data_IF_189581258279
#
_entry.id   IF_189581258279
#
_cell.length_a   1.000
_cell.length_b   1.000
_cell.length_c   1.000
_cell.angle_alpha   90.00
_cell.angle_beta   90.00
_cell.angle_gamma   90.00
#
_symmetry.space_group_name_H-M   'P 1'
#
loop_
_entity.id
_entity.type
_entity.pdbx_description
1 polymer ?
#
# COMPACT_ATOMS: atom_id res chain seq x y z
N UNK A 1 -35.97 12.81 4.90
CA UNK A 1 -34.21 12.70 4.46
C UNK A 1 -33.23 12.42 5.35
N UNK A 2 -33.71 11.38 6.10
CA UNK A 2 -32.56 11.05 7.19
C UNK A 2 -32.25 9.52 6.99
N UNK A 3 -32.64 8.62 5.65
CA UNK A 3 -32.35 7.35 5.92
C UNK A 3 -31.56 6.47 4.96
N UNK A 4 -30.66 7.80 4.68
CA UNK A 4 -29.31 6.95 3.55
C UNK A 4 -28.35 6.95 4.38
N UNK A 5 -27.89 7.86 6.09
CA UNK A 5 -26.51 7.71 6.68
C UNK A 5 -26.32 6.66 7.39
N UNK A 6 -27.42 6.02 7.48
CA UNK A 6 -27.42 4.94 8.58
C UNK A 6 -27.48 3.46 7.88
N UNK A 7 -27.69 3.10 6.45
CA UNK A 7 -27.38 2.18 5.58
C UNK A 7 -25.39 2.04 5.44
N UNK A 8 -24.99 3.17 5.04
CA UNK A 8 -23.58 3.43 4.90
C UNK A 8 -22.99 2.74 6.09
N UNK A 9 -22.83 3.66 7.25
CA UNK A 9 -22.46 2.92 8.60
C UNK A 9 -22.79 1.50 8.94
N UNK A 10 -23.86 0.70 8.59
CA UNK A 10 -24.01 -0.52 8.90
C UNK A 10 -23.41 -1.19 8.53
N UNK A 11 -22.91 -1.22 6.73
CA UNK A 11 -22.26 -2.07 6.37
C UNK A 11 -20.70 -1.75 6.91
N UNK A 12 -20.20 -1.00 7.54
CA UNK A 12 -19.01 -1.17 8.13
C UNK A 12 -19.37 -2.06 9.54
N UNK A 13 -20.62 -2.04 10.59
CA UNK A 13 -21.30 -2.27 11.59
C UNK A 13 -21.56 -3.43 11.49
N UNK A 14 -21.54 -4.06 10.13
CA UNK A 14 -21.97 -5.38 9.81
C UNK A 14 -20.75 -6.38 9.04
N UNK A 15 -19.77 -5.83 8.55
CA UNK A 15 -18.70 -6.22 8.67
C UNK A 15 -17.72 -5.86 9.31
N UNK A 16 -17.53 -5.31 10.16
CA UNK A 16 -16.63 -4.61 11.24
C UNK A 16 -16.91 -5.65 12.66
N UNK A 17 -18.02 -6.83 12.70
CA UNK A 17 -17.44 -7.37 14.02
C UNK A 17 -15.86 -8.57 13.66
N UNK A 18 -15.53 -7.55 13.56
CA UNK A 18 -13.55 -8.53 13.50
C UNK A 18 -13.62 -8.80 15.40
N UNK A 19 -14.13 -9.76 15.69
CA UNK A 19 -13.44 -10.40 16.51
C UNK A 19 -11.93 -10.34 16.53
N UNK A 20 -11.16 -9.84 17.69
CA UNK A 20 -10.03 -9.64 18.14
C UNK A 20 -9.85 -11.56 18.01
N UNK A 21 -9.06 -11.75 17.23
CA UNK A 21 -8.36 -13.09 17.31
C UNK A 21 -7.57 -13.09 18.01
N UNK A 22 -7.99 -13.55 19.91
CA UNK A 22 -6.93 -14.85 19.76
C UNK A 22 -7.39 -15.72 19.21
N UNK A 23 -6.13 -16.22 18.28
CA UNK A 23 -6.64 -17.44 17.67
C UNK A 23 -6.57 -18.48 18.56
N UNK A 24 -8.09 -19.31 18.81
CA UNK A 24 -7.26 -20.40 19.37
C UNK A 24 -7.00 -21.33 18.15
N UNK A 25 -5.75 -22.24 18.40
CA UNK A 25 -5.18 -23.13 17.22
C UNK A 25 -6.13 -23.77 16.72
N UNK A 26 -6.01 -22.68 15.17
CA UNK A 26 -7.05 -24.03 13.95
C UNK A 26 -5.60 -25.30 13.66
N UNK A 27 -6.12 -26.48 13.78
CA UNK A 27 -5.46 -27.32 13.31
C UNK A 27 -4.57 -26.73 11.95
N UNK A 28 -3.28 -26.94 11.80
CA UNK A 28 -2.63 -26.65 11.18
C UNK A 28 -2.78 -28.05 9.58
N UNK A 29 -2.98 -27.53 9.02
CA UNK A 29 -2.53 -28.25 7.80
C UNK A 29 -0.82 -28.00 7.73
N UNK A 30 -0.39 -29.10 7.71
CA UNK A 30 1.35 -28.98 7.67
C UNK A 30 2.17 -28.91 6.88
N UNK A 31 1.21 -28.35 5.48
CA UNK A 31 1.97 -27.67 4.72
C UNK A 31 2.09 -26.50 4.35
N UNK A 32 3.50 -26.03 4.27
CA UNK A 32 3.66 -24.65 4.11
C UNK A 32 3.45 -24.09 2.75
N UNK A 33 2.99 -23.01 2.61
CA UNK A 33 2.74 -22.11 1.55
C UNK A 33 4.11 -22.08 0.51
N UNK A 34 3.64 -22.82 -0.92
CA UNK A 34 4.64 -22.72 -1.99
C UNK A 34 5.38 -21.68 -2.03
N UNK A 35 6.83 -21.21 -2.48
CA UNK A 35 7.21 -19.96 -3.05
C UNK A 35 6.86 -20.03 -4.58
N UNK A 36 6.89 -18.64 -5.41
CA UNK A 36 6.75 -18.43 -6.49
C UNK A 36 7.89 -19.13 -7.37
N UNK A 37 7.93 -20.27 -8.45
CA UNK A 37 8.92 -20.49 -9.36
C UNK A 37 8.45 -20.70 -10.67
N UNK A 38 9.98 -21.14 -11.24
CA UNK A 38 9.64 -20.63 -12.84
C UNK A 38 8.26 -21.77 -13.42
N UNK A 39 7.44 -22.30 -13.00
CA UNK A 39 6.43 -22.46 -13.12
C UNK A 39 4.94 -21.75 -13.02
N UNK A 40 5.53 -20.94 -12.19
CA UNK A 40 4.52 -19.94 -11.88
C UNK A 40 4.13 -18.59 -13.15
N UNK A 41 5.33 -18.81 -14.44
CA UNK A 41 5.46 -18.20 -16.10
C UNK A 41 5.28 -18.64 -17.04
N UNK A 42 5.04 -20.32 -16.49
CA UNK A 42 4.59 -20.74 -18.01
C UNK A 42 3.40 -20.31 -19.00
N UNK A 43 2.33 -20.37 -17.82
CA UNK A 43 0.94 -20.14 -18.31
C UNK A 43 0.98 -18.32 -18.85
N UNK A 44 1.89 -17.00 -18.30
CA UNK A 44 1.97 -15.95 -18.86
C UNK A 44 2.07 -15.64 -20.47
N UNK A 45 2.48 -17.05 -21.01
CA UNK A 45 3.45 -16.95 -22.34
C UNK A 45 2.04 -17.04 -23.29
N UNK A 46 1.48 -16.12 -24.13
CA UNK A 46 1.54 -15.63 -25.21
C UNK A 46 1.58 -14.97 -25.86
N UNK A 47 2.64 -14.19 -26.18
CA UNK A 47 2.86 -12.78 -26.52
C UNK A 47 2.98 -11.63 -25.57
N UNK A 48 4.18 -11.28 -24.88
CA UNK A 48 4.73 -10.18 -25.18
C UNK A 48 6.62 -10.66 -24.85
N UNK A 49 7.22 -10.38 -26.17
CA UNK A 49 8.59 -9.74 -26.55
C UNK A 49 8.44 -8.05 -27.14
N UNK A 50 8.39 -7.37 -26.00
CA UNK A 50 8.76 -5.96 -26.19
C UNK A 50 10.00 -6.06 -25.97
N UNK A 51 11.04 -6.53 -26.61
CA UNK A 51 12.72 -5.98 -26.42
C UNK A 51 13.02 -4.78 -27.12
N UNK A 52 12.77 -3.31 -26.32
CA UNK A 52 13.28 -2.46 -26.37
C UNK A 52 14.31 -2.09 -25.85
N UNK A 53 15.53 -2.16 -26.60
CA UNK A 53 16.28 -2.05 -26.43
C UNK A 53 17.02 -0.40 -26.58
N UNK A 54 16.45 -0.06 -24.55
CA UNK A 54 17.03 1.32 -24.41
C UNK A 54 18.62 1.12 -24.24
N UNK A 55 19.31 2.10 -24.92
CA UNK A 55 20.80 1.80 -24.93
C UNK A 55 21.21 2.55 -23.54
N UNK A 56 21.51 1.70 -22.36
CA UNK A 56 21.66 2.56 -21.18
C UNK A 56 23.61 2.53 -21.10
N UNK A 57 23.68 3.76 -21.90
CA UNK A 57 25.09 4.49 -21.58
C UNK A 57 25.39 4.91 -20.29
N UNK A 58 25.90 4.35 -19.58
CA UNK A 58 26.32 4.48 -18.43
C UNK A 58 27.70 5.54 -18.31
N UNK A 59 27.84 6.63 -18.29
CA UNK A 59 29.10 7.32 -18.39
C UNK A 59 28.66 8.25 -17.19
N UNK A 60 29.31 7.95 -15.50
CA UNK A 60 29.17 8.46 -14.71
C UNK A 60 30.18 9.74 -15.14
N UNK A 61 29.22 11.45 -14.61
CA UNK A 61 29.83 12.37 -14.17
C UNK A 61 29.03 12.58 -12.40
N UNK A 62 29.82 12.45 -11.57
CA UNK A 62 29.59 13.52 -10.07
C UNK A 62 28.94 14.67 -10.30
N UNK A 63 27.62 14.75 -10.70
CA UNK A 63 27.08 16.08 -10.10
C UNK A 63 26.76 16.31 -8.91
N UNK A 64 27.09 17.13 -8.01
CA UNK A 64 26.04 17.46 -6.65
C UNK A 64 24.85 17.14 -6.68
N UNK A 65 24.43 16.31 -6.03
CA UNK A 65 22.99 15.73 -5.99
C UNK A 65 22.15 16.97 -5.21
N UNK A 66 21.45 17.77 -5.87
CA UNK A 66 20.66 18.90 -5.07
C UNK A 66 19.55 17.97 -4.60
N UNK A 67 19.19 18.14 -2.91
CA UNK A 67 18.47 17.30 -2.43
C UNK A 67 16.94 17.18 -3.39
N UNK A 68 16.83 15.99 -3.57
CA UNK A 68 15.15 15.75 -4.50
C UNK A 68 14.26 15.82 -3.87
N UNK A 69 13.54 16.77 -3.57
CA UNK A 69 11.74 16.90 -2.95
C UNK A 69 11.35 15.28 -2.98
N UNK A 70 10.90 15.29 -1.89
CA UNK A 70 9.68 14.06 -1.65
C UNK A 70 8.70 13.91 -1.57
N UNK A 71 7.62 14.29 -2.60
CA UNK A 71 6.14 14.08 -2.35
C UNK A 71 5.76 13.65 -1.18
N UNK A 72 5.06 14.66 -0.80
CA UNK A 72 4.01 14.33 0.14
C UNK A 72 2.78 14.13 -0.05
N UNK A 73 1.75 12.58 -0.03
CA UNK A 73 1.11 12.06 -0.26
C UNK A 73 -0.08 11.72 1.21
N UNK A 74 -1.52 11.69 0.46
CA UNK A 74 -2.29 11.22 1.72
C UNK A 74 -3.62 10.54 1.04
N UNK A 75 -3.91 9.20 1.78
CA UNK A 75 -5.17 8.41 1.12
C UNK A 75 -6.32 9.38 2.03
N UNK A 76 -7.46 9.44 0.92
CA UNK A 76 -8.54 9.69 1.36
C UNK A 76 -9.52 9.13 0.89
N UNK A 77 -10.97 8.97 1.73
CA UNK A 77 -12.10 8.61 1.08
C UNK A 77 -12.70 9.72 0.76
N UNK A 78 -14.23 9.38 -0.53
CA UNK A 78 -14.93 10.15 -1.27
C UNK A 78 -15.71 10.76 -0.18
N UNK A 79 -16.64 9.97 1.01
CA UNK A 79 -17.36 10.64 1.50
C UNK A 79 -16.56 11.55 2.20
N UNK A 80 -15.55 11.97 2.46
CA UNK A 80 -14.97 12.72 3.77
C UNK A 80 -14.78 13.88 2.98
N UNK A 81 -13.97 13.65 2.17
CA UNK A 81 -14.04 15.02 0.96
C UNK A 81 -14.87 15.77 0.25
N UNK A 82 -15.97 15.21 0.09
CA UNK A 82 -17.39 16.00 -0.32
C UNK A 82 -17.91 16.65 0.84
N UNK A 83 -17.95 16.21 2.52
CA UNK A 83 -18.59 16.59 3.62
C UNK A 83 -17.71 17.39 4.13
N UNK A 84 -16.93 17.22 4.33
CA UNK A 84 -15.72 18.55 4.82
C UNK A 84 -14.59 19.59 4.34
N UNK A 85 -15.12 20.35 4.12
CA UNK A 85 -14.02 21.62 3.42
C UNK A 85 -12.91 21.33 4.10
N UNK A 86 -12.74 21.75 5.25
CA UNK A 86 -11.59 22.13 5.71
C UNK A 86 -11.09 20.69 5.83
N UNK A 87 -11.29 19.58 5.88
CA UNK A 87 -10.90 18.30 5.38
C UNK A 87 -9.74 18.00 4.04
N UNK A 88 -11.75 18.90 3.49
CA UNK A 88 -10.54 18.64 1.94
C UNK A 88 -9.70 19.70 1.33
N UNK A 89 -9.56 21.05 2.59
CA UNK A 89 -8.44 21.78 2.31
C UNK A 89 -7.13 21.13 2.63
N UNK A 90 -6.96 20.31 4.38
CA UNK A 90 -6.00 20.01 4.78
C UNK A 90 -4.50 19.25 3.66
N UNK A 91 -5.88 18.47 2.87
CA UNK A 91 -5.07 17.75 1.55
C UNK A 91 -4.18 18.94 0.69
N UNK A 92 -4.82 19.61 0.66
CA UNK A 92 -4.57 20.73 -0.61
C UNK A 92 -3.11 21.51 -0.24
N UNK A 93 -3.38 21.64 1.44
CA UNK A 93 -2.32 22.65 2.01
C UNK A 93 -0.69 21.70 2.19
N UNK A 94 -1.24 20.32 2.11
CA UNK A 94 -0.11 19.48 2.85
C UNK A 94 0.44 18.34 1.80
N UNK A 95 -0.37 17.99 0.82
CA UNK A 95 -0.10 16.72 -0.09
C UNK A 95 0.04 17.53 -1.48
N UNK A 96 1.07 16.40 -2.35
CA UNK A 96 1.52 16.79 -3.41
C UNK A 96 0.72 15.47 -4.33
N UNK A 97 0.24 14.87 -3.47
CA UNK A 97 -0.56 13.28 -4.59
C UNK A 97 -1.43 13.47 -3.20
N UNK A 98 -2.76 12.87 -3.80
CA UNK A 98 -3.90 12.33 -3.41
C UNK A 98 -4.31 11.34 -3.94
N UNK A 99 -4.67 9.94 -2.93
CA UNK A 99 -5.52 8.67 -3.72
C UNK A 99 -6.41 8.74 -2.91
N UNK A 100 -7.60 7.94 -3.71
CA UNK A 100 -8.27 6.89 -2.97
C UNK A 100 -7.79 5.42 -1.89
N UNK A 101 -8.46 5.75 -0.50
CA UNK A 101 -7.83 4.90 0.47
C UNK A 101 -8.70 3.63 -0.19
N UNK A 102 -10.13 3.21 0.02
CA UNK A 102 -10.66 2.22 -0.15
C UNK A 102 -11.26 1.99 -1.74
N UNK A 103 -11.53 3.27 -2.99
CA UNK A 103 -12.53 2.98 -3.67
C UNK A 103 -11.77 2.65 -5.34
N UNK A 104 -10.67 2.30 -4.88
CA UNK A 104 -10.07 1.08 -6.27
C UNK A 104 -9.66 -0.40 -5.63
N UNK A 105 -10.04 -0.62 -4.60
CA UNK A 105 -10.63 -1.90 -3.96
C UNK A 105 -11.21 -2.88 -5.04
N UNK A 106 -10.64 -3.89 -5.24
CA UNK A 106 -11.72 -5.29 -5.99
C UNK A 106 -13.07 -5.44 -5.78
N UNK A 107 -13.62 -5.29 -3.97
CA UNK A 107 -14.98 -4.84 -4.03
C UNK A 107 -16.23 -3.57 -3.98
N UNK A 108 -14.84 -2.68 -4.20
CA UNK A 108 -15.89 -1.42 -4.15
C UNK A 108 -15.63 -1.40 -5.95
N UNK A 109 -14.60 -1.77 -6.69
CA UNK A 109 -14.82 -1.31 -7.75
C UNK A 109 -15.78 -2.29 -8.60
N UNK A 110 -15.93 -3.96 -8.59
CA UNK A 110 -16.38 -4.97 -8.97
C UNK A 110 -17.46 -5.98 -7.86
N UNK A 111 -18.34 -4.77 -7.08
CA UNK A 111 -19.17 -5.59 -6.32
C UNK A 111 -20.11 -6.64 -6.79
N UNK A 112 -20.37 -6.91 -8.21
CA UNK A 112 -20.89 -7.99 -8.62
C UNK A 112 -20.35 -8.23 -9.84
N UNK A 113 -20.34 -9.35 -10.93
CA UNK A 113 -19.61 -9.45 -12.29
C UNK A 113 -20.07 -8.82 -12.91
N UNK A 114 -21.11 -8.46 -12.76
CA UNK A 114 -21.48 -7.59 -14.33
C UNK A 114 -22.07 -6.12 -14.36
N UNK A 115 -21.61 -5.98 -12.57
CA UNK A 115 -21.46 -4.17 -12.49
C UNK A 115 -19.99 -3.62 -11.95
N UNK A 116 -19.79 -2.43 -12.43
CA UNK A 116 -18.50 -1.94 -12.03
C UNK A 116 -18.90 -0.31 -11.23
N UNK A 117 -18.34 -0.30 -10.44
CA UNK A 117 -18.44 1.62 -10.12
C UNK A 117 -17.52 1.98 -9.75
N UNK A 118 -17.22 2.89 -10.70
CA UNK A 118 -15.96 3.35 -10.77
C UNK A 118 -16.40 5.49 -10.20
N UNK A 119 -17.68 5.35 -9.96
CA UNK A 119 -17.70 7.04 -10.11
C UNK A 119 -17.23 7.37 -8.29
N UNK A 120 -17.04 6.53 -7.06
CA UNK A 120 -16.32 7.28 -6.22
C UNK A 120 -14.75 7.35 -6.50
N UNK A 121 -14.18 6.47 -7.38
CA UNK A 121 -12.95 6.75 -7.23
C UNK A 121 -12.66 7.58 -7.96
N UNK A 122 -13.41 7.63 -9.57
CA UNK A 122 -12.91 8.97 -10.31
C UNK A 122 -13.54 10.11 -9.80
N UNK A 123 -14.19 10.52 -9.10
CA UNK A 123 -14.22 11.52 -8.33
C UNK A 123 -12.96 11.95 -7.70
N UNK A 124 -12.34 11.36 -7.08
CA UNK A 124 -11.17 11.56 -6.10
C UNK A 124 -10.12 11.87 -7.04
N UNK A 125 -9.67 11.03 -8.33
CA UNK A 125 -8.40 11.45 -8.92
C UNK A 125 -8.41 12.54 -9.60
N UNK A 126 -9.87 12.77 -9.78
CA UNK A 126 -10.41 13.95 -10.89
C UNK A 126 -9.91 15.20 -9.76
N UNK A 127 -10.51 14.88 -8.47
CA UNK A 127 -10.15 15.99 -7.73
C UNK A 127 -8.52 16.70 -7.08
N UNK A 128 -8.06 15.49 -7.55
CA UNK A 128 -6.44 15.74 -7.20
C UNK A 128 -5.80 16.28 -8.53
N UNK A 129 -6.34 15.72 -9.52
CA UNK A 129 -5.34 16.04 -10.80
C UNK A 129 -6.04 17.54 -11.39
N UNK A 130 -7.34 17.66 -10.91
CA UNK A 130 -7.96 19.27 -10.69
C UNK A 130 -7.24 20.46 -10.16
N UNK A 131 -6.43 19.50 -9.22
CA UNK A 131 -5.89 21.09 -8.19
C UNK A 131 -4.23 20.90 -8.21
N UNK A 132 -4.09 20.18 -9.59
CA UNK A 132 -2.33 20.01 -9.71
C UNK A 132 -1.66 19.04 -8.92
N UNK A 133 -2.72 18.54 -8.06
CA UNK A 133 -1.61 16.76 -7.44
C UNK A 133 -1.45 15.64 -8.06
N UNK A 134 -0.96 15.03 -8.09
CA UNK A 134 -0.62 13.83 -8.60
C UNK A 134 -1.97 12.77 -7.59
N UNK A 135 -2.22 11.42 -8.30
CA UNK A 135 -2.40 10.13 -7.94
C UNK A 135 -1.80 8.98 -8.15
N UNK A 136 -2.22 7.90 -7.23
CA UNK A 136 -2.08 6.44 -7.02
C UNK A 136 -3.12 5.73 -7.15
N UNK A 137 -3.02 4.41 -7.77
CA UNK A 137 -4.10 3.02 -7.33
C UNK A 137 -3.74 1.79 -6.12
N UNK A 138 -4.92 1.86 -5.51
CA UNK A 138 -4.33 1.00 -4.47
C UNK A 138 -5.71 0.11 -4.70
N UNK A 139 -5.63 -1.08 -4.27
CA UNK A 139 -4.63 -2.12 -4.96
C UNK A 139 -5.62 -3.01 -6.37
N UNK A 140 -4.77 -4.02 -7.23
CA UNK A 140 -5.53 -4.45 -7.83
C UNK A 140 -5.81 -5.87 -6.99
N UNK A 141 -4.98 -6.43 -6.50
CA UNK A 141 -5.03 -7.87 -5.40
C UNK A 141 -4.73 -7.64 -4.61
N UNK A 142 -5.48 -7.95 -3.71
CA UNK A 142 -5.74 -8.36 -1.77
C UNK A 142 -5.66 -9.71 -1.98
N UNK A 143 -5.59 -10.05 -0.46
CA UNK A 143 -6.74 -10.70 0.21
C UNK A 143 -7.84 -10.50 0.90
N UNK A 144 -7.93 -9.01 1.70
CA UNK A 144 -9.13 -8.43 1.68
C UNK A 144 -9.68 -8.05 0.72
N UNK A 145 -11.16 -7.85 1.07
CA UNK A 145 -12.03 -6.47 0.31
C UNK A 145 -12.01 -7.43 -1.42
N UNK A 146 -12.34 -9.29 -1.02
CA UNK A 146 -12.25 -10.08 -2.47
C UNK A 146 -14.03 -9.78 -2.49
N UNK A 147 -14.76 -9.51 -3.59
CA UNK A 147 -16.30 -9.89 -3.76
C UNK A 147 -16.05 -11.37 -3.75
N UNK A 148 -17.29 -11.69 -2.95
CA UNK A 148 -18.22 -12.67 -2.16
C UNK A 148 -18.33 -13.62 -3.85
N UNK A 149 -18.40 -13.03 -4.93
CA UNK A 149 -18.59 -13.93 -6.37
C UNK A 149 -17.27 -14.20 -6.85
N UNK A 150 -16.12 -13.61 -6.56
CA UNK A 150 -15.04 -14.01 -6.90
C UNK A 150 -14.52 -15.27 -6.08
N UNK A 151 -14.93 -14.99 -4.69
CA UNK A 151 -14.59 -15.89 -3.88
C UNK A 151 -15.09 -17.23 -3.93
N UNK A 152 -16.19 -17.20 -4.58
CA UNK A 152 -17.27 -18.57 -5.34
C UNK A 152 -16.68 -19.10 -6.64
N UNK A 153 -15.43 -18.30 -7.72
CA UNK A 153 -15.22 -19.46 -8.60
C UNK A 153 -14.20 -20.40 -7.89
N UNK A 154 -14.39 -21.35 -8.49
CA UNK A 154 -13.50 -22.66 -7.96
C UNK A 154 -12.81 -23.50 -9.21
N UNK A 155 -12.92 -22.60 -10.25
CA UNK A 155 -12.01 -22.84 -11.81
C UNK A 155 -11.03 -21.94 -11.80
N UNK A 156 -9.79 -22.81 -11.85
CA UNK A 156 -8.46 -21.87 -12.07
C UNK A 156 -8.86 -21.27 -13.21
N UNK A 157 -9.04 -21.68 -14.63
CA UNK A 157 -9.12 -20.92 -15.65
C UNK A 157 -10.11 -19.62 -16.23
N UNK A 158 -11.37 -19.58 -14.85
CA UNK A 158 -11.83 -18.55 -14.63
C UNK A 158 -11.97 -17.85 -14.19
N UNK A 159 -11.28 -17.60 -12.69
CA UNK A 159 -10.74 -16.99 -12.23
C UNK A 159 -9.28 -16.44 -12.55
N UNK A 160 -8.58 -16.84 -13.42
CA UNK A 160 -7.58 -16.49 -14.12
C UNK A 160 -7.75 -15.00 -15.18
N UNK A 161 -9.08 -15.49 -15.82
CA UNK A 161 -10.36 -14.40 -16.80
C UNK A 161 -10.66 -13.25 -15.80
N UNK A 162 -11.19 -13.89 -14.80
CA UNK A 162 -11.71 -12.29 -13.90
C UNK A 162 -10.53 -11.96 -13.66
N UNK A 163 -9.45 -12.15 -13.00
CA UNK A 163 -8.36 -11.47 -12.63
C UNK A 163 -7.91 -10.45 -13.71
N UNK A 164 -7.47 -11.22 -15.00
CA UNK A 164 -6.96 -10.12 -16.21
C UNK A 164 -8.00 -9.21 -16.76
N UNK A 165 -9.50 -9.76 -16.54
CA UNK A 165 -9.90 -8.85 -17.01
C UNK A 165 -10.01 -7.28 -15.95
N UNK A 166 -10.46 -7.86 -14.69
CA UNK A 166 -10.35 -7.03 -13.47
C UNK A 166 -9.03 -5.89 -13.78
N UNK A 167 -7.81 -6.36 -13.06
CA UNK A 167 -6.77 -5.54 -13.79
C UNK A 167 -6.39 -4.83 -15.01
N UNK A 168 -7.01 -5.54 -16.50
CA UNK A 168 -6.65 -4.56 -17.42
C UNK A 168 -7.63 -3.46 -17.51
N UNK A 169 -9.24 -3.28 -17.00
CA UNK A 169 -9.65 -2.96 -17.39
C UNK A 169 -9.44 -1.68 -16.53
N UNK A 170 -9.41 -1.96 -15.27
CA UNK A 170 -8.89 -0.93 -14.05
C UNK A 170 -7.74 0.03 -14.48
N UNK A 171 -6.61 -0.62 -14.67
CA UNK A 171 -5.51 0.24 -15.10
C UNK A 171 -5.61 0.77 -16.73
N UNK A 172 -6.58 0.39 -17.61
CA UNK A 172 -7.01 1.32 -18.72
C UNK A 172 -8.08 2.49 -18.41
N UNK A 173 -9.18 2.32 -17.30
CA UNK A 173 -9.71 3.57 -17.23
C UNK A 173 -8.78 4.75 -16.83
N UNK A 174 -7.83 4.24 -15.97
CA UNK A 174 -6.85 5.31 -15.37
C UNK A 174 -5.69 5.49 -16.07
N UNK A 175 -5.44 5.14 -17.05
CA UNK A 175 -4.04 4.97 -17.98
C UNK A 175 -4.00 6.51 -18.16
N UNK A 176 -2.81 6.65 -17.66
CA UNK A 176 -1.60 8.35 -18.10
C UNK A 176 -2.43 8.95 -17.00
N UNK A 177 -3.23 8.60 -15.84
CA UNK A 177 -4.08 9.56 -14.82
C UNK A 177 -3.32 9.08 -13.36
N UNK A 178 -2.91 8.41 -13.07
CA UNK A 178 -2.27 7.85 -12.11
C UNK A 178 -0.85 7.43 -12.24
N UNK A 179 -0.10 7.36 -11.01
CA UNK A 179 1.58 8.02 -11.42
C UNK A 179 2.12 6.51 -10.93
N UNK A 180 1.04 5.44 -10.43
CA UNK A 180 1.56 4.56 -10.08
C UNK A 180 0.42 3.18 -9.86
N UNK A 181 0.53 2.23 -9.94
CA UNK A 181 -0.25 1.28 -9.01
C UNK A 181 0.39 0.14 -8.34
N UNK A 182 -0.35 0.05 -6.95
CA UNK A 182 0.40 -0.98 -6.19
C UNK A 182 -1.00 -2.46 -6.85
N UNK A 183 0.00 -2.79 -7.11
CA UNK A 183 -0.83 -4.58 -8.15
C UNK A 183 -1.16 -5.33 -7.39
N UNK A 184 -0.21 -5.99 -6.88
CA UNK A 184 0.18 -6.75 -5.59
C UNK A 184 -0.02 -6.37 -4.07
N UNK A 185 -1.10 -6.72 -3.01
CA UNK A 185 -0.94 -5.94 -1.67
C UNK A 185 -0.99 -7.35 -0.67
N UNK A 186 0.00 -6.94 0.32
CA UNK A 186 0.15 -7.91 1.42
C UNK A 186 0.09 -9.41 0.89
N UNK A 187 1.01 -10.00 0.41
CA UNK A 187 1.01 -11.07 -0.21
C UNK A 187 2.06 -12.10 0.14
N UNK A 188 2.66 -11.16 1.32
CA UNK A 188 3.66 -11.61 1.93
C UNK A 188 3.01 -12.64 3.25
N UNK A 189 3.27 -13.97 3.60
CA UNK A 189 2.55 -13.77 5.14
C UNK A 189 3.06 -13.46 6.30
N UNK A 190 2.11 -13.28 7.17
CA UNK A 190 2.67 -12.74 8.57
C UNK A 190 3.95 -12.91 9.21
N UNK A 191 3.91 -14.47 8.82
CA UNK A 191 5.32 -15.27 9.77
C UNK A 191 6.16 -15.63 8.71
N UNK A 192 6.58 -15.32 7.70
CA UNK A 192 7.36 -16.01 6.84
C UNK A 192 7.86 -17.43 6.81
N UNK A 193 8.65 -17.46 7.94
CA UNK A 193 9.80 -18.38 8.93
C UNK A 193 8.53 -19.90 9.17
N UNK A 194 7.37 -19.51 10.02
CA UNK A 194 6.23 -20.31 10.22
C UNK A 194 5.73 -20.93 8.89
N UNK A 195 5.30 -19.55 8.67
CA UNK A 195 3.66 -20.27 7.41
C UNK A 195 3.94 -20.54 5.58
N UNK A 196 5.63 -20.09 5.49
CA UNK A 196 5.91 -20.08 4.39
C UNK A 196 5.92 -18.12 3.96
N UNK A 197 6.58 -18.24 2.45
CA UNK A 197 6.82 -16.90 2.22
C UNK A 197 5.67 -16.40 1.99
N UNK A 198 4.83 -16.82 1.21
CA UNK A 198 3.09 -16.30 0.84
C UNK A 198 1.72 -16.42 1.62
N UNK A 199 0.99 -15.52 1.77
CA UNK A 199 -0.32 -15.57 2.50
C UNK A 199 -0.95 -16.65 1.77
N UNK A 200 -1.71 -17.22 2.91
CA UNK A 200 -2.86 -18.03 2.41
C UNK A 200 -3.94 -17.54 2.11
N UNK A 201 -4.05 -16.94 0.57
CA UNK A 201 -5.07 -16.13 -0.08
C UNK A 201 -6.19 -16.97 -0.72
N UNK A 202 -7.11 -16.29 -1.15
CA UNK A 202 -8.17 -16.63 -2.02
C UNK A 202 -7.15 -17.09 -3.86
N UNK A 203 -6.49 -15.73 -3.87
CA UNK A 203 -5.88 -15.85 -5.14
C UNK A 203 -4.61 -17.13 -5.14
N UNK A 204 -4.49 -17.36 -4.00
CA UNK A 204 -3.36 -18.89 -3.64
C UNK A 204 -3.75 -19.52 -3.80
N UNK A 205 -4.82 -20.03 -3.44
CA UNK A 205 -5.80 -20.88 -3.51
C UNK A 205 -6.35 -21.51 -5.08
N UNK A 206 -6.82 -20.28 -6.01
CA UNK A 206 -7.48 -20.39 -6.79
C UNK A 206 -6.44 -21.21 -8.15
N UNK A 207 -4.84 -19.75 -7.97
CA UNK A 207 -4.20 -19.73 -9.41
C UNK A 207 -2.80 -20.53 -8.79
N UNK A 208 -2.71 -20.58 -7.06
CA UNK A 208 -1.08 -20.58 -7.00
C UNK A 208 -0.32 -19.37 -7.15
N UNK A 209 1.27 -19.12 -6.84
CA UNK A 209 1.91 -18.09 -6.90
C UNK A 209 1.64 -17.57 -8.26
N UNK A 210 1.16 -17.89 -8.90
CA UNK A 210 0.92 -17.16 -10.47
C UNK A 210 0.28 -15.89 -11.07
N UNK A 211 -0.46 -16.20 -9.37
CA UNK A 211 -1.68 -14.89 -9.32
C UNK A 211 -0.86 -12.96 -9.55
N UNK A 212 0.10 -13.26 -9.19
CA UNK A 212 1.38 -12.30 -8.83
C UNK A 212 1.60 -11.60 -10.49
N UNK A 213 2.56 -12.28 -10.85
CA UNK A 213 2.98 -12.33 -12.20
C UNK A 213 1.54 -12.06 -13.53
N UNK A 214 0.87 -12.78 -13.23
CA UNK A 214 -0.29 -12.22 -14.10
C UNK A 214 -0.99 -11.05 -13.80
N UNK A 215 -1.11 -10.44 -12.71
CA UNK A 215 -1.46 -8.95 -12.20
C UNK A 215 -0.28 -7.79 -12.89
N UNK A 216 0.77 -8.50 -12.76
CA UNK A 216 1.51 -7.54 -13.28
C UNK A 216 1.56 -7.38 -14.71
N UNK A 217 1.33 -8.27 -15.44
CA UNK A 217 1.24 -8.64 -16.51
C UNK A 217 0.41 -7.93 -17.45
N UNK A 218 -1.05 -8.16 -16.71
CA UNK A 218 -2.12 -7.32 -17.09
C UNK A 218 -2.01 -5.86 -16.83
N UNK A 219 -1.48 -5.41 -15.66
CA UNK A 219 -1.50 -3.83 -15.46
C UNK A 219 -0.57 -3.25 -16.41
N UNK A 220 0.95 -4.30 -16.79
CA UNK A 220 1.67 -3.63 -17.74
C UNK A 220 0.75 -3.78 -19.20
N UNK A 221 0.63 -4.49 -19.87
CA UNK A 221 -0.40 -4.52 -21.09
C UNK A 221 -1.45 -3.05 -21.25
N UNK A 222 -2.32 -2.88 -20.36
CA UNK A 222 -2.93 -1.84 -20.04
C UNK A 222 -2.73 -0.65 -19.90
N UNK A 223 -1.50 -0.65 -18.84
CA UNK A 223 -1.01 0.79 -19.34
C UNK A 223 0.46 0.71 -19.10
N UNK A 224 1.26 0.58 -20.22
CA UNK A 224 3.16 0.59 -20.08
C UNK A 224 4.04 1.49 -19.63
N UNK A 225 3.61 2.72 -19.64
CA UNK A 225 3.83 3.67 -19.30
C UNK A 225 3.72 3.75 -17.51
N UNK A 226 2.85 3.19 -16.77
CA UNK A 226 2.30 3.09 -15.19
C UNK A 226 3.89 2.50 -14.50
N UNK A 227 3.79 3.24 -13.76
CA UNK A 227 5.07 2.48 -12.39
C UNK A 227 3.53 1.06 -12.08
N UNK A 228 4.80 0.60 -11.75
CA UNK A 228 4.11 -1.10 -11.14
C UNK A 228 4.79 -1.28 -9.41
N UNK A 229 4.10 -1.61 -8.60
CA UNK A 229 4.15 -1.49 -7.03
C UNK A 229 4.00 -2.68 -6.54
N UNK A 230 4.86 -3.41 -5.31
CA UNK A 230 4.11 -4.71 -4.74
C UNK A 230 4.52 -3.53 -3.09
N UNK A 231 2.90 -4.13 -2.84
CA UNK A 231 2.92 -3.46 -1.35
C UNK A 231 2.77 -3.89 -0.28
N UNK A 232 3.10 -4.12 1.10
CA UNK A 232 3.33 -4.70 1.91
C UNK A 232 3.82 -4.37 3.47
N UNK A 233 3.26 -4.88 4.30
CA UNK A 233 3.60 -3.89 5.87
C UNK A 233 4.68 -4.65 6.25
N UNK A 234 4.84 -4.16 7.89
CA UNK A 234 6.18 -4.92 8.84
C UNK A 234 7.25 -5.04 8.03
N UNK A 235 7.80 -4.93 7.04
CA UNK A 235 8.84 -4.17 6.82
C UNK A 235 10.01 -3.38 7.17
N UNK A 236 9.23 -2.30 8.48
CA UNK A 236 9.85 -1.38 9.40
C UNK A 236 10.74 -2.03 10.46
N UNK A 237 10.23 -3.04 10.71
CA UNK A 237 10.64 -3.56 12.26
C UNK A 237 11.74 -4.62 12.66
N UNK A 238 12.44 -4.28 13.78
CA UNK A 238 13.64 -5.19 13.81
C UNK A 238 12.81 -6.37 14.36
N UNK A 239 13.53 -7.54 14.01
CA UNK A 239 13.27 -8.82 14.57
C UNK A 239 13.58 -9.95 13.22
N UNK A 240 13.26 -10.73 13.83
CA UNK A 240 13.53 -12.46 12.58
C UNK A 240 12.67 -12.05 11.37
N UNK A 241 11.56 -12.17 12.28
CA UNK A 241 10.46 -12.24 11.59
C UNK A 241 9.97 -10.78 10.33
N UNK A 242 10.68 -9.70 10.50
CA UNK A 242 10.67 -8.51 9.77
C UNK A 242 12.02 -8.77 8.58
N UNK A 243 12.99 -9.15 9.27
CA UNK A 243 13.85 -9.69 8.42
C UNK A 243 13.51 -10.37 7.06
N UNK A 244 12.81 -11.77 7.38
CA UNK A 244 12.53 -12.50 6.66
C UNK A 244 11.17 -12.00 5.48
N UNK A 245 10.52 -10.82 6.10
CA UNK A 245 9.61 -10.42 4.70
C UNK A 245 10.51 -9.24 4.43
N UNK A 246 11.46 -8.91 4.50
CA UNK A 246 12.38 -7.89 3.41
C UNK A 246 12.68 -9.18 2.20
N UNK A 247 13.46 -10.56 3.12
CA UNK A 247 14.07 -10.94 1.93
C UNK A 247 13.18 -11.78 0.85
N UNK A 248 11.81 -12.20 1.64
CA UNK A 248 10.71 -12.71 1.16
C UNK A 248 10.60 -11.19 -0.46
N UNK A 249 10.42 -9.93 0.40
CA UNK A 249 10.18 -9.15 -0.92
C UNK A 249 11.16 -9.06 -1.54
N UNK A 250 12.31 -8.72 -1.56
CA UNK A 250 13.48 -9.12 -2.41
C UNK A 250 13.58 -10.21 -3.62
N UNK A 251 13.46 -11.65 -2.79
CA UNK A 251 12.63 -12.88 -3.50
C UNK A 251 11.73 -12.65 -4.60
N UNK A 252 10.21 -12.30 -4.01
CA UNK A 252 9.29 -11.94 -5.34
C UNK A 252 9.78 -11.39 -6.17
N UNK A 253 10.63 -9.80 -6.07
CA UNK A 253 11.38 -8.85 -7.26
C UNK A 253 11.71 -9.61 -7.88
N UNK A 254 12.88 -10.50 -7.64
CA UNK A 254 13.99 -10.77 -8.30
C UNK A 254 13.38 -11.74 -9.21
N UNK A 255 12.26 -12.50 -8.80
CA UNK A 255 11.71 -13.58 -9.71
C UNK A 255 10.35 -12.88 -10.31
N UNK A 256 10.06 -12.25 -10.24
CA UNK A 256 9.32 -10.81 -11.52
C UNK A 256 10.43 -10.50 -12.34
N UNK A 257 11.32 -9.83 -12.13
CA UNK A 257 12.16 -9.59 -13.35
C UNK A 257 13.15 -10.64 -13.95
N UNK A 258 13.18 -11.74 -13.68
CA UNK A 258 13.66 -13.04 -13.89
C UNK A 258 12.79 -13.69 -15.30
N UNK A 259 11.59 -13.35 -14.75
CA UNK A 259 10.32 -13.84 -15.58
C UNK A 259 9.76 -12.82 -16.69
N UNK A 260 11.00 -11.92 -16.56
CA UNK A 260 10.54 -10.49 -17.90
C UNK A 260 9.45 -10.05 -17.58
N UNK A 261 8.90 -9.45 -16.16
CA UNK A 261 7.90 -8.88 -15.69
C UNK A 261 8.46 -7.50 -14.85
N UNK A 262 8.31 -6.33 -15.39
CA UNK A 262 8.62 -4.90 -14.60
C UNK A 262 7.97 -4.82 -13.12
N UNK A 263 9.55 -4.50 -12.37
CA UNK A 263 8.95 -3.72 -10.59
C UNK A 263 9.35 -2.67 -10.87
N UNK A 264 8.62 -2.06 -10.94
CA UNK A 264 9.19 -0.23 -10.38
C UNK A 264 9.67 0.35 -8.82
N UNK A 265 8.96 -0.64 -8.06
CA UNK A 265 9.05 0.15 -6.91
C UNK A 265 8.08 -0.95 -5.89
N UNK A 266 8.85 -0.96 -4.53
CA UNK A 266 8.32 -1.39 -3.67
C UNK A 266 7.34 -0.66 -2.37
N UNK A 267 6.48 -0.75 -2.08
CA UNK A 267 5.53 0.42 -1.12
C UNK A 267 5.79 -0.82 0.21
N UNK A 268 6.40 0.12 1.20
CA UNK A 268 6.20 -0.07 2.72
C UNK A 268 5.32 0.51 3.44
N UNK A 269 4.31 -0.02 3.63
CA UNK A 269 2.78 0.49 4.56
C UNK A 269 3.34 1.78 5.22
N UNK A 270 4.60 1.60 6.36
CA UNK A 270 4.76 2.36 7.22
C UNK A 270 3.39 2.55 8.68
N UNK A 271 2.52 1.60 8.76
CA UNK A 271 1.93 1.75 10.06
C UNK A 271 2.78 1.40 10.58
N UNK A 272 3.10 2.05 12.13
CA UNK A 272 3.95 2.07 12.75
C UNK A 272 3.34 2.12 14.27
N UNK A 273 4.59 0.93 14.79
CA UNK A 273 3.55 1.10 16.61
C UNK A 273 4.72 1.27 17.55
N UNK A 274 3.83 2.22 18.45
CA UNK A 274 4.52 2.84 19.62
C UNK A 274 5.24 1.84 20.50
N UNK A 275 5.47 0.68 20.44
CA UNK A 275 6.26 -0.52 21.16
C UNK A 275 7.38 -0.84 20.71
N UNK A 276 7.36 -0.55 19.08
CA UNK A 276 7.87 -1.51 17.82
C UNK A 276 9.32 -0.60 17.69
N UNK A 277 10.61 -0.84 17.41
CA UNK A 277 11.92 -0.15 16.88
C UNK A 277 11.89 -0.46 15.58
N UNK A 278 11.96 0.45 15.11
CA UNK A 278 12.29 0.96 13.58
C UNK A 278 13.98 0.17 13.60
N UNK A 279 14.29 -0.92 12.46
CA UNK A 279 15.48 -1.35 12.08
C UNK A 279 16.01 -0.39 10.79
N UNK A 280 16.74 0.82 11.35
CA UNK A 280 17.37 1.76 10.47
C UNK A 280 18.65 1.05 9.93
N UNK A 281 19.25 0.06 10.48
CA UNK A 281 20.28 -0.69 9.71
C UNK A 281 19.68 -1.28 8.34
N UNK A 282 18.41 -2.32 8.77
CA UNK A 282 18.28 -3.23 8.28
C UNK A 282 17.17 -2.63 6.76
N UNK A 283 16.70 -1.37 7.16
CA UNK A 283 15.77 -0.48 6.07
C UNK A 283 16.84 0.02 5.20
N UNK A 284 17.98 0.59 5.76
CA UNK A 284 19.22 0.89 4.54
C UNK A 284 19.51 -0.12 4.02
N UNK A 285 19.64 -1.35 3.94
CA UNK A 285 20.67 -3.03 3.62
C UNK A 285 19.03 -2.69 2.54
N UNK A 286 18.08 -2.99 3.04
CA UNK A 286 16.95 -3.00 1.91
C UNK A 286 16.61 -2.33 0.87
N UNK A 287 16.82 -0.67 1.51
CA UNK A 287 16.54 0.29 -0.15
C UNK A 287 17.89 0.17 -0.74
N UNK A 288 19.38 -0.10 -0.04
CA UNK A 288 20.15 -0.59 -1.29
C UNK A 288 20.10 -2.13 -2.26
N UNK A 289 19.34 -2.95 -1.49
CA UNK A 289 19.16 -3.87 -1.96
C UNK A 289 18.23 -3.92 -3.29
N UNK A 290 17.24 -2.89 -3.16
CA UNK A 290 16.37 -2.60 -4.18
C UNK A 290 16.69 -2.10 -5.14
N UNK A 291 17.41 -0.83 -4.88
CA UNK A 291 18.47 -0.37 -5.95
C UNK A 291 19.38 -0.54 -6.59
N UNK A 292 19.80 -1.99 -6.14
CA UNK A 292 20.83 -2.62 -6.84
C UNK A 292 19.78 -3.84 -8.04
N UNK A 293 18.42 -3.71 -7.55
CA UNK A 293 17.62 -4.37 -8.75
C UNK A 293 16.91 -3.46 -9.63
N UNK A 294 17.02 -2.15 -9.74
CA UNK A 294 16.86 -0.62 -10.11
C UNK A 294 15.45 -0.85 -9.71
N UNK A 295 14.60 -0.66 -8.20
CA UNK A 295 13.58 -0.80 -7.85
C UNK A 295 13.31 0.26 -7.08
N UNK A 296 12.15 1.32 -6.90
CA UNK A 296 12.20 2.18 -5.92
C UNK A 296 12.05 1.93 -4.88
N UNK A 297 12.03 2.39 -3.40
CA UNK A 297 11.20 2.34 -2.56
C UNK A 297 9.71 3.67 -2.20
N UNK A 298 8.91 3.11 -1.85
CA UNK A 298 7.83 4.35 -1.18
C UNK A 298 7.63 4.00 -0.08
N UNK A 299 7.32 4.79 0.45
CA UNK A 299 6.35 4.79 1.97
C UNK A 299 4.55 5.06 1.48
N UNK A 300 3.59 4.42 1.87
CA UNK A 300 2.57 3.85 1.28
C UNK A 300 1.79 4.37 2.08
N UNK A 301 1.43 4.39 3.31
CA UNK A 301 0.57 3.90 4.10
C UNK A 301 0.58 4.72 5.44
N UNK A 302 1.96 5.87 5.96
CA UNK A 302 2.09 5.86 7.02
C UNK A 302 1.00 6.31 7.98
N UNK A 303 1.22 5.92 9.02
CA UNK A 303 0.57 5.97 10.54
C UNK A 303 1.19 5.89 11.63
N UNK A 304 0.24 5.85 12.88
CA UNK A 304 1.00 5.63 14.32
C UNK A 304 0.14 5.13 14.99
N UNK A 305 -0.28 3.38 15.49
CA UNK A 305 -0.62 3.17 16.00
C UNK A 305 -0.09 2.96 17.79
N UNK A 306 -0.75 3.61 18.23
CA UNK A 306 -0.19 4.25 19.90
C UNK A 306 -0.35 3.47 21.09
N UNK A 307 -0.65 2.39 21.42
CA UNK A 307 -1.40 1.66 22.04
C UNK A 307 -0.76 1.85 23.30
N UNK A 308 0.69 1.81 23.33
CA UNK A 308 1.54 1.59 23.85
C UNK A 308 2.09 2.90 24.85
N UNK A 309 1.69 4.33 24.11
CA UNK A 309 2.23 5.21 24.54
C UNK A 309 0.63 6.13 25.43
N UNK A 310 1.87 6.79 26.53
CA UNK A 310 0.65 7.24 27.42
C UNK A 310 -0.93 7.65 27.21
N UNK A 311 -1.85 7.59 27.73
CA UNK A 311 -3.13 7.80 27.14
C UNK A 311 -3.14 9.45 27.76
N UNK A 312 -2.09 10.36 27.17
CA UNK A 312 -1.64 11.88 26.86
C UNK A 312 -1.68 12.31 25.84
N UNK A 313 -2.39 13.53 25.19
CA UNK A 313 -2.47 13.73 23.63
C UNK A 313 -0.71 14.14 23.52
N UNK A 314 -0.45 14.98 24.60
CA UNK A 314 1.32 14.95 24.38
C UNK A 314 2.14 13.94 24.32
N UNK A 315 2.24 13.05 24.89
CA UNK A 315 2.95 11.94 25.39
C UNK A 315 2.62 10.60 23.85
N UNK A 316 1.50 10.98 22.84
CA UNK A 316 1.07 9.82 21.98
C UNK A 316 1.44 11.32 20.85
N UNK A 317 1.56 12.09 21.09
CA UNK A 317 2.27 13.24 19.88
C UNK A 317 4.04 13.28 19.57
N UNK A 318 4.17 12.77 20.76
CA UNK A 318 5.92 12.91 21.32
C UNK A 318 6.71 11.79 20.90
N UNK A 319 5.69 10.14 21.19
CA UNK A 319 5.67 9.03 20.62
C UNK A 319 5.84 9.36 19.18
N UNK A 320 4.82 9.33 18.31
CA UNK A 320 4.50 9.46 17.32
C UNK A 320 5.26 10.20 16.23
N UNK A 321 6.54 11.53 17.04
CA UNK A 321 7.51 12.26 16.44
C UNK A 321 8.39 11.53 16.41
N UNK A 322 9.09 10.95 17.60
CA UNK A 322 9.90 9.83 17.56
C UNK A 322 10.09 9.00 16.53
N UNK A 323 8.94 7.84 16.56
CA UNK A 323 8.87 7.06 15.61
C UNK A 323 8.84 7.56 14.02
N UNK A 324 8.29 8.63 13.57
CA UNK A 324 8.02 9.28 12.23
C UNK A 324 9.61 9.90 12.33
N UNK A 325 10.31 10.17 12.96
CA UNK A 325 11.84 10.74 12.85
C UNK A 325 12.72 9.24 12.46
N UNK A 326 12.67 8.86 13.53
CA UNK A 326 13.10 7.06 13.40
C UNK A 326 12.88 6.58 11.60
N UNK A 327 11.98 6.52 11.39
CA UNK A 327 11.20 5.81 10.22
C UNK A 327 12.01 6.81 8.88
N UNK A 328 11.91 8.27 9.06
CA UNK A 328 12.41 9.06 7.93
C UNK A 328 14.03 9.47 7.70
N UNK A 329 14.62 9.12 9.03
CA UNK A 329 16.00 8.48 8.78
C UNK A 329 16.46 7.55 8.55
N UNK A 330 16.18 6.39 8.66
CA UNK A 330 16.37 5.18 8.60
C UNK A 330 16.00 4.85 7.05
N UNK A 331 14.87 5.57 5.73
CA UNK A 331 14.34 5.57 4.35
C UNK A 331 15.59 5.73 3.50
N UNK A 332 15.97 7.30 4.23
CA UNK A 332 16.87 8.48 3.58
C UNK A 332 18.53 7.65 4.15
N UNK A 333 18.54 6.98 5.07
CA UNK A 333 19.70 6.91 4.83
C UNK A 333 20.88 6.28 3.81
N UNK A 334 20.21 5.85 2.96
CA UNK A 334 20.46 5.02 1.36
C UNK A 334 20.86 6.09 0.33
N UNK A 335 19.11 6.32 0.06
CA UNK A 335 18.87 7.44 -0.62
C UNK A 335 17.61 7.93 -0.24
N UNK A 336 17.04 9.34 -0.66
CA UNK A 336 15.58 9.29 -0.76
C UNK A 336 14.38 8.65 -1.33
N UNK A 337 13.81 7.80 -0.23
CA UNK A 337 12.20 7.39 -0.73
C UNK A 337 11.48 8.04 -2.35
N UNK A 338 10.64 7.33 -3.04
CA UNK A 338 10.52 7.89 -4.19
C UNK A 338 9.15 8.76 -3.92
N UNK A 339 8.56 8.16 -2.63
CA UNK A 339 7.35 8.71 -1.86
C UNK A 339 7.35 8.49 -0.67
N UNK A 340 6.23 9.52 0.27
CA UNK A 340 6.09 9.68 1.68
C UNK A 340 4.83 9.68 1.40
N UNK A 341 3.55 8.73 2.10
CA UNK A 341 2.09 8.52 1.69
C UNK A 341 1.20 8.65 3.02
N UNK A 342 0.62 9.01 3.63
CA UNK A 342 0.01 8.69 4.96
C UNK A 342 -1.45 8.44 5.06
N UNK A 343 -1.80 7.59 5.72
CA UNK A 343 -2.84 6.85 5.25
C UNK A 343 -4.16 7.27 5.89
N UNK A 344 -4.01 8.59 5.25
CA UNK A 344 -5.40 9.86 6.05
C UNK A 344 -4.61 11.22 5.91
N UNK A 345 -4.83 11.67 6.83
CA UNK A 345 -4.36 13.00 6.76
C UNK A 345 -4.50 13.93 8.30
N UNK A 346 -5.86 13.55 8.78
CA UNK A 346 -6.51 14.17 10.24
C UNK A 346 -6.93 12.92 11.21
N UNK A 347 -6.50 12.76 12.61
CA UNK A 347 -7.38 11.79 13.40
C UNK A 347 -8.66 11.92 13.28
N UNK A 348 -9.23 13.19 13.35
CA UNK A 348 -10.90 13.03 13.05
C UNK A 348 -11.86 11.42 11.80
N UNK A 349 -10.46 11.28 11.02
CA UNK A 349 -11.13 10.37 9.76
C UNK A 349 -9.95 8.98 9.86
N UNK A 350 -9.30 8.76 10.82
CA UNK A 350 -8.29 7.95 11.06
C UNK A 350 -9.45 6.60 11.53
N UNK A 351 -8.51 5.66 10.40
CA UNK A 351 -9.46 4.20 10.39
C UNK A 351 -8.82 3.38 11.69
N UNK A 352 -7.92 3.64 12.40
CA UNK A 352 -7.47 3.38 13.56
C UNK A 352 -8.15 3.11 14.63
N UNK A 353 -9.23 4.04 15.17
CA UNK A 353 -9.93 3.98 16.37
C UNK A 353 -11.54 2.85 16.05
N UNK A 354 -11.38 2.53 14.62
CA UNK A 354 -12.73 1.95 14.55
C UNK A 354 -12.20 0.17 14.18
N UNK A 355 -10.60 0.29 13.76
CA UNK A 355 -10.37 -1.17 13.48
C UNK A 355 -9.35 -1.69 14.49
N UNK A 356 -8.72 -1.19 15.15
CA UNK A 356 -7.56 -1.25 16.37
C UNK A 356 -7.42 -0.30 17.34
N UNK A 357 -8.45 -0.13 17.81
CA UNK A 357 -9.17 0.78 18.92
C UNK A 357 -7.52 0.65 20.36
N UNK A 358 -7.46 1.48 21.30
CA UNK A 358 -6.50 1.50 22.24
C UNK A 358 -7.06 0.59 23.04
N UNK A 359 -6.40 -0.69 23.58
CA UNK A 359 -6.88 -1.37 24.78
C UNK A 359 -7.17 -0.96 26.02
N UNK A 360 -6.62 0.25 26.18
CA UNK A 360 -7.11 1.43 27.30
C UNK A 360 -8.02 2.34 27.32
N UNK A 361 -9.01 2.52 26.01
CA UNK A 361 -10.10 3.07 25.73
C UNK A 361 -9.68 4.48 25.41
N UNK A 362 -8.80 4.83 25.82
CA UNK A 362 -8.47 6.56 25.19
C UNK A 362 -8.51 6.99 23.81
N UNK A 363 -8.53 7.76 23.35
CA UNK A 363 -8.51 8.33 21.94
C UNK A 363 -7.30 8.09 21.15
N UNK A 364 -7.21 7.37 20.47
CA UNK A 364 -6.18 7.38 19.56
C UNK A 364 -5.70 9.12 18.78
N UNK A 365 -4.09 9.14 18.95
CA UNK A 365 -3.88 10.37 17.58
C UNK A 365 -2.69 9.93 16.98
N UNK A 366 -3.40 9.21 15.76
CA UNK A 366 -2.25 8.40 15.17
C UNK A 366 -2.35 8.85 13.57
N UNK A 367 -2.37 10.21 13.19
CA UNK A 367 -2.30 11.10 11.74
C UNK A 367 -1.84 12.39 12.06
N UNK A 368 -1.22 13.47 11.00
CA UNK A 368 -0.40 14.20 11.62
C UNK A 368 -0.77 15.59 11.42
N UNK A 369 -2.44 15.61 11.27
CA UNK A 369 -3.62 16.42 12.15
C UNK A 369 -4.20 15.98 13.29
N UNK A 370 -4.56 16.93 13.91
CA UNK A 370 -5.00 16.65 14.89
C UNK A 370 -6.54 16.38 14.69
N UNK A 371 -7.82 16.27 15.46
CA UNK A 371 -9.07 16.28 14.96
C UNK A 371 -9.55 17.37 14.42
N UNK A 372 -8.92 18.79 15.04
CA UNK A 372 -9.22 20.09 14.76
C UNK A 372 -8.63 20.70 13.34
N UNK A 373 -8.01 19.64 12.73
CA UNK A 373 -7.08 20.21 11.30
C UNK A 373 -5.41 20.63 11.92
N UNK A 374 -5.05 21.24 13.53
CA UNK A 374 -4.44 21.76 13.66
C UNK A 374 -3.01 20.82 13.38
N UNK A 375 -2.20 21.41 12.91
CA UNK A 375 -0.26 20.10 12.51
C UNK A 375 0.26 19.87 13.65
N UNK A 376 0.19 18.68 14.05
CA UNK A 376 0.97 17.99 15.12
C UNK A 376 2.76 18.02 14.97
N UNK A 377 3.42 17.96 16.30
CA UNK A 377 4.54 18.17 15.67
C UNK A 377 5.44 17.25 14.43
N UNK A 378 5.02 16.24 14.49
CA UNK A 378 5.25 15.00 12.99
C UNK A 378 4.43 15.86 11.55
N UNK A 379 3.68 16.78 11.59
CA UNK A 379 3.48 17.15 10.26
C UNK A 379 5.01 18.18 9.97
N UNK A 380 5.03 18.82 10.85
CA UNK A 380 6.12 19.69 10.22
C UNK A 380 7.73 19.25 10.24
N UNK A 381 7.51 17.90 10.84
CA UNK A 381 8.90 17.17 10.42
C UNK A 381 8.57 16.69 8.76
N UNK A 382 7.71 16.13 8.57
CA UNK A 382 7.66 16.24 7.03
C UNK A 382 7.27 17.00 6.32
N UNK A 383 7.37 18.29 6.79
CA UNK A 383 7.22 19.18 6.35
C UNK A 383 8.76 19.76 5.80
N UNK A 384 9.45 19.64 6.91
CA UNK A 384 11.13 20.17 6.97
C UNK A 384 11.93 18.90 6.28
N UNK A 385 11.67 17.79 6.39
CA UNK A 385 12.32 16.67 6.06
C UNK A 385 12.00 16.31 4.08
N UNK A 386 10.99 16.29 3.92
CA UNK A 386 10.22 15.91 2.08
C UNK A 386 10.58 17.71 1.25
N UNK A 387 10.04 18.27 1.66
CA UNK A 387 9.97 19.95 1.10
C UNK A 387 11.32 20.78 0.81
N UNK A 388 12.42 20.62 1.92
CA UNK A 388 13.25 21.48 1.60
C UNK A 388 14.19 21.19 1.64
N UNK A 389 14.51 19.88 0.98
CA UNK A 389 15.50 18.79 0.58
C UNK A 389 16.71 18.48 2.16
N UNK A 390 16.68 17.33 2.32
CA UNK A 390 17.64 17.37 3.63
C UNK A 390 19.24 17.28 3.16
#
# INVERSE_FOLDING_TARGET
>A
MITHRRLAARRWAAAGAAIVPEYPPAAHPTSKAAPLTRRSFMVAGAGLILAGTADRDARGQGTAVMPRRVPLGGAVQAEYIDADPAYRQAFLDHCDLIMPMNELKFDQIRPTRDAWNFEPADRLVEFALANGRQSRGTCHVWWNAMPAWVEAIDDASEAEAVLIEHVERVTDRYRGKLVGWDVVNEVIANDPQQEGPLRRTGWLRKLGPRHIPIAFAAAARADPDTRLVINDYDLEFVGPRFDARRDVMLSIVRQLQDGGVEVHGVGMQGHLYADREIDRPGLERFHRDLDALGVGLLVTELDVIDWHSPADPQAQDATAHRLVSDLLDAIFAWKPPESVIIWGISDRYSWIPAVLPRPDGAPDRPLPLDRDMEPKGWMRLLDERLRRGS
#
